data_IF_500949127357
#
_entry.id   IF_500949127357
#
_cell.length_a   1.000
_cell.length_b   1.000
_cell.length_c   1.000
_cell.angle_alpha   90.00
_cell.angle_beta   90.00
_cell.angle_gamma   90.00
#
_symmetry.space_group_name_H-M   'P 1'
#
loop_
_entity.id
_entity.type
_entity.pdbx_description
1 polymer ?
#
# COMPACT_ATOMS: atom_id res chain seq x y z
N UNK A 1 -10.72 -28.32 0.05
CA UNK A 1 -10.70 -26.99 -1.03
C UNK A 1 -10.25 -26.32 -0.19
N UNK A 2 -9.66 -25.31 0.42
CA UNK A 2 -9.63 -23.88 1.17
C UNK A 2 -10.64 -22.77 0.83
N UNK A 3 -11.47 -22.50 0.47
CA UNK A 3 -11.91 -21.58 0.33
C UNK A 3 -11.77 -19.99 0.73
N UNK A 4 -10.58 -19.16 0.06
CA UNK A 4 -9.85 -17.96 0.76
C UNK A 4 -11.05 -16.54 0.11
N UNK A 5 -11.24 -15.69 0.72
CA UNK A 5 -12.01 -14.66 0.20
C UNK A 5 -11.10 -13.65 -0.78
N UNK A 6 -10.21 -14.20 -0.78
CA UNK A 6 -9.30 -13.32 -1.46
C UNK A 6 -9.22 -14.14 -2.73
N UNK A 7 -9.19 -12.77 -4.38
CA UNK A 7 -9.42 -14.02 -5.71
C UNK A 7 -7.80 -13.87 -5.99
N UNK A 8 -8.29 -14.90 -7.19
CA UNK A 8 -6.83 -15.00 -7.95
C UNK A 8 -7.02 -15.00 -9.33
N UNK A 9 -8.44 -14.38 -10.10
CA UNK A 9 -8.22 -14.47 -11.28
C UNK A 9 -7.88 -12.83 -11.78
N UNK A 10 -6.82 -13.38 -12.76
CA UNK A 10 -5.94 -11.89 -13.57
C UNK A 10 -4.56 -12.03 -13.21
N UNK A 11 -3.78 -11.32 -13.67
CA UNK A 11 -2.56 -10.91 -13.63
C UNK A 11 -2.05 -11.05 -11.84
N UNK A 12 -1.31 -11.61 -11.54
CA UNK A 12 -0.66 -11.69 -9.77
C UNK A 12 -0.46 -10.76 -8.88
N UNK A 13 -0.06 -9.42 -10.04
CA UNK A 13 0.58 -7.95 -9.53
C UNK A 13 -1.02 -7.58 -9.32
N UNK A 14 -2.12 -7.30 -10.13
CA UNK A 14 -3.33 -7.21 -10.37
C UNK A 14 -4.03 -7.53 -8.94
N UNK A 15 -3.99 -9.03 -9.00
CA UNK A 15 -4.70 -9.54 -7.73
C UNK A 15 -4.03 -9.37 -6.56
N UNK A 16 -3.03 -9.28 -6.21
CA UNK A 16 -2.22 -8.68 -5.06
C UNK A 16 -2.82 -6.88 -4.87
N UNK A 17 -2.64 -6.16 -5.45
CA UNK A 17 -3.21 -5.08 -5.25
C UNK A 17 -4.91 -4.66 -4.59
N UNK A 18 -5.28 -5.72 -5.47
CA UNK A 18 -7.03 -5.67 -5.16
C UNK A 18 -7.44 -6.41 -4.16
N UNK A 19 -6.62 -7.50 -3.63
CA UNK A 19 -6.43 -8.30 -2.29
C UNK A 19 -6.21 -7.27 -1.07
N UNK A 20 -5.05 -6.57 -1.28
CA UNK A 20 -4.75 -5.49 -0.72
C UNK A 20 -5.63 -4.73 -0.03
N UNK A 21 -6.21 -4.06 -1.16
CA UNK A 21 -7.26 -2.90 -1.00
C UNK A 21 -8.16 -3.39 -0.64
N UNK A 22 -8.71 -4.67 -0.82
CA UNK A 22 -10.19 -5.52 -0.05
C UNK A 22 -10.00 -4.94 1.46
N UNK A 23 -8.63 -5.72 1.75
CA UNK A 23 -8.21 -5.76 3.04
C UNK A 23 -8.16 -4.68 3.90
N UNK A 24 -7.47 -3.23 3.07
CA UNK A 24 -7.08 -1.91 3.82
C UNK A 24 -8.39 -1.68 3.70
N UNK A 25 -9.62 -1.59 3.20
CA UNK A 25 -10.99 -1.19 3.19
C UNK A 25 -11.78 -2.00 3.90
N UNK A 26 -11.65 -3.32 4.42
CA UNK A 26 -12.28 -4.15 5.70
C UNK A 26 -11.53 -3.88 6.99
N UNK A 27 -10.44 -3.33 7.21
CA UNK A 27 -10.16 -2.74 8.40
C UNK A 27 -10.88 -1.10 8.74
N UNK A 28 -10.63 -0.46 7.90
CA UNK A 28 -11.45 0.84 7.78
C UNK A 28 -12.66 0.67 7.85
N UNK A 29 -13.96 -0.02 7.60
CA UNK A 29 -15.01 -0.08 7.48
C UNK A 29 -15.37 -0.90 8.93
N UNK A 30 -14.49 -1.54 9.61
CA UNK A 30 -14.31 -2.55 10.87
C UNK A 30 -13.79 -1.06 12.13
N UNK A 31 -13.05 -0.25 11.80
CA UNK A 31 -12.69 0.48 13.03
C UNK A 31 -11.76 1.91 12.37
N UNK A 32 -12.31 2.78 12.15
CA UNK A 32 -11.91 3.77 11.44
C UNK A 32 -10.97 4.29 11.95
N UNK A 33 -10.79 4.91 13.22
CA UNK A 33 -9.83 5.09 14.16
C UNK A 33 -8.57 4.30 13.97
N UNK A 34 -8.80 2.88 14.51
CA UNK A 34 -7.62 1.78 14.12
C UNK A 34 -6.62 2.05 13.08
N UNK A 35 -7.71 1.82 11.60
CA UNK A 35 -7.17 2.12 10.45
C UNK A 35 -6.67 3.49 10.34
N UNK A 36 -6.87 4.46 10.89
CA UNK A 36 -6.12 6.02 10.54
C UNK A 36 -5.10 6.07 11.75
N UNK A 37 -4.85 5.72 12.89
CA UNK A 37 -3.85 5.54 13.49
C UNK A 37 -2.76 4.63 12.89
N UNK A 38 -2.85 3.90 12.06
CA UNK A 38 -2.08 2.80 11.20
C UNK A 38 -1.34 3.46 10.07
N UNK A 39 -2.43 4.43 9.62
CA UNK A 39 -2.16 5.09 8.07
C UNK A 39 -1.15 6.02 8.58
N UNK A 40 -1.73 7.04 9.29
CA UNK A 40 -1.09 8.12 9.98
C UNK A 40 0.23 7.89 10.81
N UNK A 41 0.44 6.72 11.37
CA UNK A 41 1.54 6.33 11.91
C UNK A 41 2.87 5.75 10.78
N UNK A 42 2.23 4.93 10.18
CA UNK A 42 3.13 3.90 9.14
C UNK A 42 3.38 4.52 7.75
N UNK A 43 2.45 5.14 7.39
CA UNK A 43 2.08 5.40 5.55
C UNK A 43 2.63 6.42 5.71
N UNK A 44 1.85 8.08 6.12
CA UNK A 44 1.96 9.24 6.18
C UNK A 44 2.72 9.97 6.83
N UNK A 45 3.42 9.24 7.79
CA UNK A 45 4.04 10.01 8.93
C UNK A 45 3.65 11.33 9.79
N UNK A 46 2.29 11.10 10.07
CA UNK A 46 2.08 12.28 10.90
C UNK A 46 1.10 11.96 11.76
N UNK A 47 1.09 13.18 12.31
CA UNK A 47 0.47 12.90 14.11
C UNK A 47 -1.27 12.95 13.85
N UNK A 48 -1.38 12.44 15.32
CA UNK A 48 -3.13 12.15 15.40
C UNK A 48 -3.87 13.18 15.04
N UNK A 49 -4.66 13.36 14.08
CA UNK A 49 -5.37 13.74 12.95
C UNK A 49 -7.11 13.62 13.21
N UNK A 50 -8.04 14.80 12.64
CA UNK A 50 -9.34 13.98 12.29
C UNK A 50 -9.17 13.03 11.26
N UNK A 51 -10.55 12.28 11.60
CA UNK A 51 -10.46 10.86 10.32
C UNK A 51 -11.42 11.35 9.63
N UNK A 52 -11.36 11.80 8.72
CA UNK A 52 -12.77 12.28 7.25
C UNK A 52 -12.85 10.61 6.49
N UNK A 53 -13.33 10.95 5.81
CA UNK A 53 -13.68 9.54 4.91
C UNK A 53 -12.60 9.58 3.93
N UNK A 54 -12.05 8.05 3.22
CA UNK A 54 -11.52 8.08 2.37
C UNK A 54 -12.20 6.79 1.23
N UNK A 55 -11.87 7.62 0.07
CA UNK A 55 -12.26 6.89 -0.64
C UNK A 55 -10.74 5.81 -1.21
N UNK A 56 -11.15 4.42 -1.77
CA UNK A 56 -10.27 3.29 -2.05
C UNK A 56 -10.36 3.14 -3.72
N UNK A 57 -9.58 3.41 -4.60
CA UNK A 57 -9.69 3.10 -5.91
C UNK A 57 -8.82 2.35 -6.33
N UNK A 58 -9.13 1.18 -7.55
CA UNK A 58 -8.41 0.64 -8.18
C UNK A 58 -8.34 0.76 -9.57
N UNK A 59 -7.22 0.52 -10.16
CA UNK A 59 -6.93 1.12 -11.72
C UNK A 59 -7.27 2.64 -11.72
N UNK A 60 -6.82 3.39 -11.02
CA UNK A 60 -7.17 4.90 -11.12
C UNK A 60 -6.70 5.17 -12.87
N UNK A 61 -7.65 5.76 -13.42
CA UNK A 61 -7.25 5.66 -15.32
C UNK A 61 -6.51 7.86 -14.97
N UNK A 62 -5.68 8.21 -14.85
CA UNK A 62 -5.54 9.39 -15.53
C UNK A 62 -5.12 9.52 -17.09
N UNK A 63 -4.87 10.96 -17.47
CA UNK A 63 -4.18 11.10 -18.79
C UNK A 63 -2.73 10.88 -19.02
N UNK A 64 -2.05 10.50 -17.84
CA UNK A 64 -0.42 10.20 -18.63
C UNK A 64 0.03 8.77 -17.58
N UNK A 65 -0.52 8.17 -16.32
CA UNK A 65 -0.63 7.40 -15.93
C UNK A 65 -1.83 6.86 -14.82
N UNK A 66 -1.52 5.09 -15.07
CA UNK A 66 -2.85 3.91 -14.27
C UNK A 66 -1.59 3.18 -13.01
N UNK A 67 -2.08 4.15 -11.71
CA UNK A 67 -1.25 3.31 -10.86
C UNK A 67 -2.43 2.06 -10.52
N UNK A 68 -1.34 0.97 -10.12
CA UNK A 68 -2.86 -0.08 -9.43
C UNK A 68 -3.62 0.41 -8.67
N UNK A 69 -3.33 1.09 -7.50
CA UNK A 69 -4.73 1.57 -6.81
C UNK A 69 -4.08 3.29 -6.49
N UNK A 70 -5.01 3.79 -5.55
CA UNK A 70 -5.27 5.39 -5.08
C UNK A 70 -5.77 5.24 -3.38
N UNK A 71 -5.67 5.63 -2.57
CA UNK A 71 -5.98 5.86 -0.98
C UNK A 71 -5.82 7.39 -1.02
N UNK A 72 -7.05 7.65 -0.85
CA UNK A 72 -6.82 9.51 -1.09
C UNK A 72 -8.08 9.81 0.10
N UNK A 73 -8.30 10.94 0.23
CA UNK A 73 -9.04 12.15 0.79
C UNK A 73 -8.88 13.30 0.39
N UNK A 74 -9.08 14.31 0.40
CA UNK A 74 -8.95 16.28 0.10
C UNK A 74 -7.46 16.60 0.81
N UNK A 75 -7.37 15.82 2.00
CA UNK A 75 -6.11 16.18 2.58
C UNK A 75 -4.74 15.59 2.55
N UNK A 76 -4.97 13.69 1.08
CA UNK A 76 -3.57 13.17 1.56
C UNK A 76 -4.44 12.36 -0.17
N UNK A 77 -3.29 12.38 -0.23
CA UNK A 77 -3.16 10.97 -1.99
C UNK A 77 -2.18 9.79 -1.26
N UNK A 78 -2.40 8.16 -1.70
CA UNK A 78 -1.39 7.79 -1.52
C UNK A 78 -1.22 7.13 -2.44
N UNK A 79 -0.77 7.15 -3.35
CA UNK A 79 -0.16 6.08 -5.42
C UNK A 79 0.44 4.88 -4.64
N UNK A 80 -0.08 3.82 -5.01
CA UNK A 80 0.43 2.53 -5.10
C UNK A 80 0.82 2.16 -6.15
N UNK A 81 1.98 1.43 -6.24
CA UNK A 81 2.26 0.38 -7.15
C UNK A 81 3.12 -0.67 -6.92
N UNK A 82 2.17 -1.65 -7.09
CA UNK A 82 2.24 -3.10 -6.75
C UNK A 82 3.58 -3.72 -7.77
N UNK A 83 4.80 -4.62 -7.29
CA UNK A 83 5.43 -5.62 -8.01
C UNK A 83 5.75 -6.78 -7.61
N UNK A 84 6.14 -7.51 -7.85
CA UNK A 84 6.27 -8.79 -8.01
C UNK A 84 8.10 -9.51 -8.32
N UNK A 85 8.32 -9.57 -7.13
CA UNK A 85 10.46 -9.44 -7.28
C UNK A 85 11.41 -8.02 -7.38
N UNK A 86 10.86 -7.30 -7.05
CA UNK A 86 11.27 -6.57 -7.56
C UNK A 86 11.63 -5.30 -9.43
N UNK A 87 10.75 -6.03 -9.37
CA UNK A 87 10.44 -5.73 -11.68
C UNK A 87 9.68 -4.34 -11.58
N UNK A 88 9.99 -2.93 -10.91
CA UNK A 88 9.73 -2.00 -10.78
C UNK A 88 9.86 -1.14 -11.79
N UNK A 89 9.81 -0.46 -12.98
CA UNK A 89 10.25 0.06 -14.16
C UNK A 89 9.65 2.19 -13.39
N UNK A 90 11.14 2.51 -13.67
CA UNK A 90 11.23 4.06 -13.07
C UNK A 90 10.84 4.86 -13.83
N UNK A 91 10.21 4.70 -14.98
CA UNK A 91 9.52 5.42 -16.14
C UNK A 91 8.34 5.39 -15.73
N UNK A 92 7.36 4.06 -15.44
CA UNK A 92 6.39 4.01 -14.51
C UNK A 92 6.54 4.73 -12.92
N UNK A 93 7.11 4.69 -12.30
CA UNK A 93 7.01 5.28 -11.18
C UNK A 93 7.11 6.97 -11.27
N UNK A 94 8.15 7.41 -12.16
CA UNK A 94 8.25 9.03 -12.31
C UNK A 94 6.77 9.46 -12.70
N UNK A 95 5.68 8.72 -14.27
CA UNK A 95 4.52 8.96 -14.14
C UNK A 95 3.34 9.13 -13.32
N UNK A 96 3.83 8.54 -12.29
CA UNK A 96 2.45 8.29 -11.16
C UNK A 96 2.95 9.53 -10.27
N UNK A 97 4.15 10.16 -10.13
CA UNK A 97 4.87 11.35 -9.67
C UNK A 97 3.83 12.35 -10.45
N UNK A 98 3.41 12.56 -11.28
CA UNK A 98 2.22 13.46 -12.15
C UNK A 98 0.76 13.20 -12.02
N UNK A 99 0.22 12.28 -10.94
CA UNK A 99 -0.91 12.27 -10.81
C UNK A 99 -1.25 12.90 -9.86
N UNK A 100 -0.29 13.07 -8.80
CA UNK A 100 -0.79 14.49 -7.74
C UNK A 100 -1.06 15.59 -8.18
N UNK A 101 -2.14 16.24 -7.34
CA UNK A 101 -3.00 17.59 -7.41
C UNK A 101 -2.16 18.14 -6.26
N UNK A 102 -3.48 18.70 -5.78
CA UNK A 102 -3.35 19.64 -4.65
C UNK A 102 -3.74 19.13 -2.85
N UNK A 103 -3.25 18.11 -3.20
CA UNK A 103 -3.05 17.23 -1.55
C UNK A 103 -2.31 17.91 -1.03
N UNK A 104 -2.35 18.12 1.12
CA UNK A 104 -1.77 18.11 1.94
C UNK A 104 -0.38 17.44 1.70
N UNK A 105 -0.90 16.28 1.73
CA UNK A 105 0.04 15.12 1.42
C UNK A 105 -0.21 13.97 0.75
N UNK A 106 1.70 13.76 0.03
CA UNK A 106 1.48 12.71 -0.82
C UNK A 106 2.47 11.91 -0.59
N UNK A 107 2.45 10.68 -1.20
CA UNK A 107 3.26 9.56 -1.05
C UNK A 107 2.93 8.30 -1.86
N UNK A 108 4.22 8.51 -2.65
CA UNK A 108 4.02 7.13 -3.33
C UNK A 108 4.60 5.72 -2.65
N UNK A 109 3.71 5.41 -2.62
CA UNK A 109 4.15 3.70 -1.67
C UNK A 109 3.72 2.78 -3.23
N UNK A 110 5.66 1.98 -2.95
CA UNK A 110 5.49 0.57 -3.85
C UNK A 110 5.48 -0.60 -3.09
N UNK A 111 4.82 -1.56 -3.26
CA UNK A 111 4.39 -2.89 -2.29
C UNK A 111 4.86 -3.76 -3.50
N UNK A 112 6.04 -4.75 -2.22
CA UNK A 112 6.27 -5.87 -3.27
C UNK A 112 6.93 -7.17 -1.84
N UNK A 113 6.92 -8.18 -2.50
CA UNK A 113 7.29 -9.61 -1.43
C UNK A 113 8.49 -9.17 -0.83
N UNK A 114 9.49 -8.65 -1.87
CA UNK A 114 10.90 -8.24 -1.03
C UNK A 114 10.78 -7.09 -0.95
N UNK A 115 12.34 -6.64 -0.38
CA UNK A 115 12.47 -5.05 -0.06
C UNK A 115 13.01 -4.50 -1.20
N UNK A 116 12.99 -3.16 -1.87
CA UNK A 116 13.17 -2.93 -2.72
C UNK A 116 14.73 -2.92 -2.79
N UNK A 117 15.80 -3.30 -3.98
CA UNK A 117 16.89 -3.08 -3.94
C UNK A 117 17.46 -1.84 -3.90
N UNK A 118 18.65 -2.04 -3.00
CA UNK A 118 19.37 -0.23 -2.46
C UNK A 118 19.44 0.30 -4.34
N UNK A 119 20.05 -0.26 -5.22
CA UNK A 119 20.00 0.28 -6.37
C UNK A 119 19.01 0.81 -7.45
N UNK A 120 17.39 0.09 -7.10
CA UNK A 120 16.32 0.74 -7.19
C UNK A 120 16.10 1.80 -6.14
N UNK A 121 15.99 1.72 -5.16
CA UNK A 121 15.67 2.70 -4.28
C UNK A 121 16.42 3.97 -4.47
N UNK A 122 17.34 4.13 -4.47
CA UNK A 122 18.56 5.36 -4.92
C UNK A 122 17.90 5.64 -6.71
N UNK A 123 17.42 5.27 -7.21
CA UNK A 123 17.19 6.18 -8.23
C UNK A 123 15.55 6.50 -7.86
N UNK A 124 14.96 5.80 -7.55
CA UNK A 124 13.51 6.49 -7.37
C UNK A 124 13.61 7.64 -6.23
N UNK A 125 14.06 7.58 -5.28
CA UNK A 125 14.72 9.05 -4.47
C UNK A 125 15.12 10.45 -5.13
N UNK A 126 16.03 9.47 -6.12
CA UNK A 126 16.34 10.71 -7.06
C UNK A 126 15.35 11.11 -7.66
N UNK A 127 14.91 10.35 -8.46
CA UNK A 127 13.32 10.87 -9.15
C UNK A 127 12.82 11.32 -8.44
N UNK A 128 12.14 10.78 -7.04
CA UNK A 128 10.81 11.72 -6.21
C UNK A 128 12.16 13.08 -5.70
N UNK A 129 13.49 13.20 -5.77
CA UNK A 129 13.81 14.85 -5.52
C UNK A 129 13.70 15.48 -6.55
N UNK A 130 14.32 14.92 -7.61
CA UNK A 130 14.11 15.65 -8.90
C UNK A 130 12.43 16.31 -8.63
N UNK A 131 11.32 15.66 -8.58
CA UNK A 131 9.99 15.85 -8.74
C UNK A 131 9.27 17.13 -7.78
N UNK A 132 10.06 17.04 -6.50
CA UNK A 132 10.19 17.59 -5.37
C UNK A 132 10.79 18.99 -5.48
N UNK A 133 11.72 19.46 -6.39
CA UNK A 133 12.60 20.07 -6.65
C UNK A 133 11.10 21.58 -7.59
N UNK A 134 10.68 21.03 -8.10
CA UNK A 134 9.42 21.46 -9.08
C UNK A 134 8.43 21.98 -8.21
N UNK A 135 7.74 21.31 -7.09
CA UNK A 135 6.95 21.38 -6.34
C UNK A 135 6.57 21.82 -5.14
N UNK A 136 5.83 22.65 -4.25
CA UNK A 136 5.81 23.26 -3.34
C UNK A 136 5.23 22.19 -1.68
N UNK A 137 4.47 21.13 -2.59
CA UNK A 137 4.56 20.13 -1.68
C UNK A 137 4.72 18.76 -1.74
N UNK A 138 6.01 18.48 -0.80
CA UNK A 138 6.57 16.89 -1.34
C UNK A 138 5.98 15.65 -1.48
N UNK A 139 6.31 14.98 -2.17
CA UNK A 139 5.88 13.68 -2.34
C UNK A 139 7.35 13.25 -1.24
N UNK A 140 6.21 11.98 -0.57
CA UNK A 140 7.27 11.19 0.06
C UNK A 140 6.86 9.69 -0.81
N UNK A 141 8.43 8.65 -0.98
CA UNK A 141 8.68 7.79 -1.47
C UNK A 141 8.56 6.67 -0.22
N UNK A 142 7.74 5.90 -0.05
CA UNK A 142 7.91 4.40 0.99
C UNK A 142 8.07 3.22 -0.06
N UNK A 143 8.48 2.54 0.60
CA UNK A 143 8.77 1.31 0.21
C UNK A 143 8.12 0.34 1.48
N UNK A 144 6.88 -0.82 0.81
CA UNK A 144 6.59 -1.43 2.12
C UNK A 144 6.40 -3.04 1.60
N UNK A 145 6.89 -4.04 1.84
CA UNK A 145 6.57 -5.49 2.02
C UNK A 145 5.29 -6.02 2.58
N UNK A 146 4.91 -7.05 1.77
CA UNK A 146 3.80 -7.72 2.29
C UNK A 146 3.62 -8.11 3.57
N UNK A 147 4.52 -8.91 3.77
CA UNK A 147 5.24 -8.81 5.40
C UNK A 147 4.84 -7.71 6.16
N UNK A 148 5.42 -6.12 6.26
CA UNK A 148 5.74 -5.23 6.81
C UNK A 148 4.03 -4.84 6.80
N UNK A 149 3.28 -4.73 5.80
CA UNK A 149 1.97 -4.63 6.53
C UNK A 149 1.13 -4.55 6.93
N UNK A 150 1.37 -6.79 6.96
CA UNK A 150 0.56 -6.96 7.70
C UNK A 150 1.26 -7.24 9.33
N UNK A 151 2.02 -6.44 9.80
CA UNK A 151 2.94 -6.70 10.93
C UNK A 151 2.11 -4.83 11.04
N UNK A 152 2.15 -3.96 10.15
CA UNK A 152 1.55 -2.49 10.13
C UNK A 152 0.30 -2.70 10.86
N UNK A 153 -0.65 -3.56 10.30
CA UNK A 153 -2.11 -3.66 11.54
C UNK A 153 -2.14 -5.08 12.05
N UNK A 154 -1.19 -5.83 12.32
CA UNK A 154 -1.05 -6.35 13.70
C UNK A 154 -1.18 -5.60 14.58
N UNK A 155 -0.15 -4.41 15.00
CA UNK A 155 0.52 -3.48 16.07
C UNK A 155 -1.09 -2.64 16.33
N UNK A 156 -2.61 -2.44 15.29
CA UNK A 156 -3.47 -1.66 15.80
C UNK A 156 -4.89 -2.85 15.68
N UNK A 157 -4.30 -4.09 15.58
CA UNK A 157 -5.49 -4.74 16.12
C UNK A 157 -5.63 -5.50 17.23
N UNK A 158 -6.61 -5.50 18.42
CA UNK A 158 -6.73 -6.21 19.62
C UNK A 158 -7.07 -7.65 19.36
N UNK A 159 -6.58 -8.64 20.14
CA UNK A 159 -6.92 -9.89 20.15
C UNK A 159 -8.05 -10.41 20.23
N UNK A 160 -8.82 -9.25 20.83
CA UNK A 160 -10.66 -9.71 20.88
C UNK A 160 -11.14 -9.38 19.57
N UNK A 161 -10.55 -8.36 18.99
CA UNK A 161 -11.26 -8.28 17.54
C UNK A 161 -11.29 -9.13 16.51
N UNK A 162 -11.95 -10.16 16.42
CA UNK A 162 -11.71 -11.55 16.43
C UNK A 162 -11.67 -11.58 14.47
N UNK A 163 -12.77 -10.80 14.08
CA UNK A 163 -13.04 -10.35 12.86
C UNK A 163 -11.73 -9.67 11.72
N UNK A 164 -11.33 -9.12 12.91
CA UNK A 164 -10.36 -8.32 11.89
C UNK A 164 -9.06 -9.07 12.04
N UNK A 165 -8.39 -9.99 13.28
CA UNK A 165 -7.84 -10.80 13.35
C UNK A 165 -8.10 -11.64 12.36
N UNK A 166 -9.47 -12.37 11.95
CA UNK A 166 -9.48 -13.40 11.09
C UNK A 166 -9.23 -13.23 9.49
N UNK A 167 -9.76 -12.03 9.42
CA UNK A 167 -9.62 -11.20 7.97
C UNK A 167 -8.10 -10.74 8.13
N UNK A 168 -6.81 -10.57 8.85
CA UNK A 168 -5.30 -10.81 8.60
C UNK A 168 -5.11 -11.85 8.30
N UNK A 169 -5.27 -12.71 9.28
CA UNK A 169 -5.23 -13.71 9.09
C UNK A 169 -4.98 -14.62 8.00
N UNK A 170 -6.39 -14.71 7.18
CA UNK A 170 -6.95 -15.08 5.95
C UNK A 170 -6.13 -14.41 4.42
N UNK A 171 -5.53 -12.86 4.84
CA UNK A 171 -4.40 -12.32 4.06
C UNK A 171 -3.35 -12.85 4.03
N UNK A 172 -2.61 -13.00 5.31
CA UNK A 172 -1.26 -13.62 5.47
C UNK A 172 -1.27 -15.17 5.13
N UNK A 173 -2.44 -16.06 5.05
CA UNK A 173 -2.28 -17.12 4.44
C UNK A 173 -2.87 -16.94 2.94
N UNK A 174 -3.21 -15.95 2.56
CA UNK A 174 -3.03 -15.83 1.10
C UNK A 174 -1.87 -15.29 0.19
N UNK A 175 -1.01 -14.33 0.97
CA UNK A 175 0.18 -14.18 0.83
C UNK A 175 0.92 -15.43 0.65
N UNK A 176 1.02 -16.42 2.23
CA UNK A 176 2.44 -17.16 1.95
C UNK A 176 2.06 -18.32 0.80
N UNK A 177 0.18 -18.39 0.39
CA UNK A 177 0.13 -19.22 -0.32
C UNK A 177 0.42 -18.65 -1.75
N UNK A 178 0.97 -17.68 -1.99
CA UNK A 178 1.07 -17.06 -3.31
C UNK A 178 2.76 -16.42 -3.67
N UNK A 179 3.73 -17.05 -2.23
CA UNK A 179 4.82 -16.78 -2.29
C UNK A 179 5.39 -15.11 -2.16
N UNK A 180 4.14 -14.73 -1.49
CA UNK A 180 4.61 -13.58 -1.02
C UNK A 180 5.04 -13.13 0.68
N UNK A 181 5.12 -14.20 1.09
CA UNK A 181 5.69 -14.09 2.23
C UNK A 181 6.21 -15.52 2.81
N UNK A 182 7.57 -15.45 2.94
CA UNK A 182 8.25 -16.51 3.19
C UNK A 182 7.50 -16.88 5.18
N UNK A 183 6.99 -18.04 5.29
CA UNK A 183 7.23 -18.27 6.37
C UNK A 183 8.10 -19.03 6.50
N UNK A 184 8.66 -19.00 8.37
CA UNK A 184 10.07 -19.22 8.95
C UNK A 184 9.55 -21.09 8.93
N UNK A 185 10.81 -21.60 8.67
CA UNK A 185 10.16 -23.01 8.37
C UNK A 185 10.63 -23.22 9.78
N UNK A 186 9.64 -23.38 10.25
CA UNK A 186 9.24 -24.52 11.56
C UNK A 186 9.93 -25.85 11.68
N UNK A 187 11.25 -26.14 11.79
CA UNK A 187 11.83 -27.32 12.43
C UNK A 187 11.16 -27.97 13.46
#
# INVERSE_FOLDING_TARGET
MQVHYFQRYHSAENVATANTMLMLSRMYNYNTNKFFNMLNQRILNIGDGENPEIVFNIQHVSENSVPDATISQRSFKIVVETKLYNKFDLKQLKNHLETFSDEDIKVLMTLDPEPMSTHMAEKVDAAVEEYNKAHTVHVKHINVTFKDLIAYMRDYIDDRDRDMVDIVDDFEKYCALVDFIHEPLTN
#
